data_IF_833971260364
#
_entry.id   IF_833971260364
#
_cell.length_a   1.000
_cell.length_b   1.000
_cell.length_c   1.000
_cell.angle_alpha   90.00
_cell.angle_beta   90.00
_cell.angle_gamma   90.00
#
_symmetry.space_group_name_H-M   'P 1'
#
loop_
_entity.id
_entity.type
_entity.pdbx_description
1 polymer ?
#
# COMPACT_ATOMS: atom_id res chain seq x y z
N UNK A 1 11.51 9.43 12.32
CA UNK A 1 11.33 10.66 10.71
C UNK A 1 11.10 11.63 10.99
N UNK A 2 11.92 12.68 9.78
CA UNK A 2 11.81 13.70 10.00
C UNK A 2 10.70 14.00 9.26
N UNK A 3 9.86 14.82 10.14
CA UNK A 3 8.46 15.37 10.14
C UNK A 3 9.06 16.79 8.60
N UNK A 4 8.52 16.46 7.88
CA UNK A 4 8.87 17.78 7.48
C UNK A 4 7.78 19.15 7.25
N UNK A 5 7.43 19.44 8.32
CA UNK A 5 6.52 20.67 8.91
C UNK A 5 7.90 21.49 8.66
N UNK A 6 7.13 23.09 8.50
CA UNK A 6 8.10 23.94 8.07
C UNK A 6 8.23 24.73 9.30
N UNK A 7 7.22 24.69 10.49
CA UNK A 7 7.08 25.29 11.76
C UNK A 7 6.13 24.33 12.23
N UNK A 8 7.07 22.86 13.06
CA UNK A 8 6.17 21.93 13.78
C UNK A 8 6.06 22.03 15.40
N UNK A 9 6.62 23.15 15.76
CA UNK A 9 6.35 23.89 17.37
C UNK A 9 5.08 24.19 17.42
N UNK A 10 4.20 24.63 16.42
CA UNK A 10 3.28 25.22 16.52
C UNK A 10 2.29 24.53 16.83
N UNK A 11 2.07 23.33 16.81
CA UNK A 11 1.65 22.64 17.10
C UNK A 11 1.79 21.34 18.32
N UNK A 12 0.99 21.49 19.41
CA UNK A 12 1.00 20.40 20.53
C UNK A 12 1.26 18.67 20.07
N UNK A 13 0.36 19.17 19.11
CA UNK A 13 -0.19 17.11 18.15
C UNK A 13 0.42 17.06 16.85
N UNK A 14 1.22 16.10 16.28
CA UNK A 14 1.66 15.87 15.43
C UNK A 14 1.13 14.62 14.87
N UNK A 15 0.27 14.16 13.82
CA UNK A 15 0.25 12.81 13.31
C UNK A 15 0.23 12.90 12.05
N UNK A 16 1.34 12.08 11.86
CA UNK A 16 1.62 11.67 10.71
C UNK A 16 1.14 10.47 10.19
N UNK A 17 1.39 9.45 8.82
CA UNK A 17 0.40 8.57 8.19
C UNK A 17 -0.61 8.23 8.85
N UNK A 18 -1.78 9.16 9.11
CA UNK A 18 -3.23 9.21 9.82
C UNK A 18 -2.58 8.43 11.42
N UNK A 19 -1.88 9.16 11.66
CA UNK A 19 -1.31 8.69 13.34
C UNK A 19 -0.57 7.52 13.51
N UNK A 20 -0.24 6.68 12.67
CA UNK A 20 0.98 5.62 12.71
C UNK A 20 2.03 6.29 13.39
N UNK A 21 2.59 7.26 13.03
CA UNK A 21 3.33 7.89 13.71
C UNK A 21 2.83 9.36 14.29
N UNK A 22 2.85 9.69 16.05
CA UNK A 22 2.27 10.65 16.32
C UNK A 22 3.44 11.10 17.11
N UNK A 23 3.68 12.77 17.25
CA UNK A 23 4.07 13.33 18.32
C UNK A 23 3.67 14.17 19.09
N UNK A 24 3.47 14.37 20.41
CA UNK A 24 3.03 15.37 21.17
C UNK A 24 4.71 16.33 21.69
N UNK A 25 4.28 17.68 21.83
CA UNK A 25 5.29 18.50 21.54
C UNK A 25 7.12 18.32 21.60
N UNK A 26 6.53 17.74 19.81
CA UNK A 26 8.03 18.07 19.35
C UNK A 26 8.64 16.30 19.58
N UNK A 27 8.27 15.62 20.47
CA UNK A 27 8.63 14.41 21.31
C UNK A 27 7.90 13.06 20.62
N UNK A 28 8.53 12.12 20.23
CA UNK A 28 7.81 10.85 19.91
C UNK A 28 6.88 10.22 20.79
N UNK A 29 5.75 10.42 20.70
CA UNK A 29 4.50 9.96 21.57
C UNK A 29 4.26 8.53 21.57
N UNK A 30 3.77 8.52 19.77
CA UNK A 30 3.71 7.02 19.40
C UNK A 30 4.43 6.51 18.47
N UNK A 31 4.64 5.45 17.74
CA UNK A 31 5.17 4.69 16.35
C UNK A 31 4.83 3.14 16.26
N UNK A 32 4.26 2.82 15.10
CA UNK A 32 3.98 1.26 15.04
C UNK A 32 4.15 1.61 13.32
N UNK A 33 4.23 -0.11 13.09
CA UNK A 33 4.22 -0.06 11.68
C UNK A 33 3.48 -1.44 11.10
N UNK A 34 2.95 -1.64 9.83
CA UNK A 34 2.41 -2.74 9.09
C UNK A 34 3.06 -4.12 9.57
N UNK A 35 3.91 -3.99 9.44
CA UNK A 35 5.06 -4.85 9.45
C UNK A 35 4.91 -5.77 11.23
N UNK A 36 4.81 -4.28 12.17
CA UNK A 36 4.85 -5.16 13.68
C UNK A 36 3.60 -5.86 14.29
N UNK A 37 2.76 -4.74 13.21
CA UNK A 37 1.33 -4.89 13.73
C UNK A 37 0.34 -6.40 13.18
N UNK A 38 1.07 -6.26 12.27
CA UNK A 38 0.55 -7.74 11.49
C UNK A 38 1.34 -9.24 11.62
N UNK A 39 2.59 -8.90 11.64
CA UNK A 39 3.54 -9.98 12.30
C UNK A 39 4.23 -10.88 10.97
N UNK A 40 5.22 -11.27 10.53
CA UNK A 40 6.04 -11.81 9.62
C UNK A 40 5.21 -12.96 9.04
N UNK A 41 4.61 -14.04 9.58
CA UNK A 41 3.27 -14.70 9.01
C UNK A 41 2.52 -14.18 8.46
N UNK A 42 1.70 -13.81 8.85
CA UNK A 42 0.63 -12.99 7.62
C UNK A 42 0.87 -12.36 6.84
N UNK A 43 1.89 -11.59 6.89
CA UNK A 43 2.80 -10.83 5.85
C UNK A 43 2.65 -11.32 4.94
N UNK A 44 3.66 -12.61 5.49
CA UNK A 44 4.26 -13.62 3.82
C UNK A 44 2.96 -14.53 3.44
N UNK A 45 1.93 -14.93 4.34
CA UNK A 45 1.04 -15.19 3.51
C UNK A 45 0.51 -14.40 2.32
N UNK A 46 0.02 -12.80 3.18
CA UNK A 46 -0.59 -12.02 1.94
C UNK A 46 0.35 -11.68 1.23
N UNK A 47 1.70 -11.69 1.34
CA UNK A 47 2.30 -11.52 -0.23
C UNK A 47 2.38 -12.54 -1.21
N UNK A 48 2.55 -13.51 -0.36
CA UNK A 48 2.32 -14.81 -1.41
C UNK A 48 1.12 -15.23 -2.25
N UNK A 49 0.06 -15.18 -1.96
CA UNK A 49 -1.32 -15.36 -1.90
C UNK A 49 -1.18 -13.96 -3.38
N UNK A 50 -0.76 -13.12 -2.88
CA UNK A 50 -1.23 -11.51 -4.43
C UNK A 50 -0.41 -12.05 -5.20
N UNK A 51 0.99 -12.19 -4.98
CA UNK A 51 2.11 -12.59 -6.36
C UNK A 51 1.44 -13.82 -6.64
N UNK A 52 0.94 -15.00 -6.06
CA UNK A 52 0.39 -15.88 -7.30
C UNK A 52 -0.99 -15.28 -7.74
N UNK A 53 -1.80 -14.56 -7.50
CA UNK A 53 -2.81 -14.31 -7.72
C UNK A 53 -2.05 -13.51 -9.28
N UNK A 54 -1.63 -12.04 -8.86
CA UNK A 54 -1.12 -11.30 -10.01
C UNK A 54 -0.31 -12.15 -10.95
N UNK A 55 0.56 -13.46 -10.51
CA UNK A 55 1.40 -14.13 -11.27
C UNK A 55 0.41 -14.63 -12.87
N UNK A 56 -1.17 -15.51 -12.08
CA UNK A 56 -2.08 -15.46 -12.92
C UNK A 56 -3.16 -14.74 -13.79
N UNK A 57 -3.35 -13.51 -13.04
CA UNK A 57 -4.24 -12.64 -13.74
C UNK A 57 -3.61 -12.07 -15.38
N UNK A 58 -4.79 -12.50 -16.08
CA UNK A 58 -4.56 -11.79 -17.68
C UNK A 58 -5.27 -10.78 -17.95
N UNK A 59 -3.82 -9.94 -17.64
CA UNK A 59 -4.15 -8.21 -18.18
C UNK A 59 -3.32 -7.81 -19.36
N UNK A 60 -3.98 -6.65 -20.03
CA UNK A 60 -2.56 -6.82 -20.86
C UNK A 60 -1.39 -6.15 -20.84
N UNK A 61 -0.66 -5.49 -19.74
CA UNK A 61 -0.04 -5.45 -19.60
C UNK A 61 0.74 -5.72 -17.95
N UNK A 62 1.74 -6.13 -17.93
CA UNK A 62 2.28 -6.16 -15.99
C UNK A 62 3.98 -5.44 -16.65
N UNK A 63 4.01 -4.50 -15.46
CA UNK A 63 5.48 -4.03 -15.24
C UNK A 63 6.20 -4.55 -14.10
N UNK A 64 6.17 -3.55 -12.61
CA UNK A 64 7.11 -3.99 -11.86
C UNK A 64 6.58 -3.46 -10.54
N UNK A 65 7.22 -3.61 -9.21
CA UNK A 65 5.94 -3.12 -8.24
C UNK A 65 5.27 -3.30 -7.45
N UNK A 66 4.89 -4.40 -8.09
CA UNK A 66 3.68 -5.03 -7.74
C UNK A 66 2.99 -5.30 -6.28
N UNK A 67 3.68 -5.56 -5.05
CA UNK A 67 3.56 -4.73 -4.06
C UNK A 67 4.77 -4.41 -3.29
N UNK A 68 3.98 -3.06 -2.72
CA UNK A 68 5.09 -2.46 -2.39
C UNK A 68 4.83 -1.95 -0.74
N UNK A 69 5.81 -2.43 0.41
CA UNK A 69 5.37 -1.78 1.43
C UNK A 69 5.74 -0.40 1.91
N UNK A 70 4.71 -0.24 2.47
CA UNK A 70 5.10 1.10 3.00
C UNK A 70 5.18 1.17 4.69
N UNK A 71 5.43 2.48 5.53
CA UNK A 71 5.59 2.13 7.49
C UNK A 71 4.07 1.56 7.60
N UNK A 72 2.51 2.31 7.35
CA UNK A 72 1.66 2.06 7.44
C UNK A 72 0.92 0.85 6.65
N UNK A 73 0.86 0.94 5.77
CA UNK A 73 0.12 -0.03 4.27
C UNK A 73 0.88 -0.82 3.63
N UNK A 74 0.42 -1.67 3.14
CA UNK A 74 1.21 -1.95 1.75
C UNK A 74 -0.03 -1.94 0.93
N UNK A 75 0.85 -1.74 -0.24
CA UNK A 75 0.19 -1.19 -1.79
C UNK A 75 0.45 -2.34 -2.84
N UNK A 76 -1.01 -2.84 -3.45
CA UNK A 76 -0.86 -3.89 -4.05
C UNK A 76 -1.45 -3.19 -5.34
N UNK A 77 -0.70 -3.67 -6.69
CA UNK A 77 -0.74 -3.24 -7.88
C UNK A 77 -0.83 -4.63 -9.03
N UNK A 78 -2.08 -4.52 -9.61
CA UNK A 78 -1.87 -5.58 -10.58
C UNK A 78 -1.60 -5.39 -11.99
N UNK A 79 -1.28 -4.07 -12.63
CA UNK A 79 -0.29 -3.40 -13.52
C UNK A 79 1.27 -3.31 -12.91
N UNK A 80 1.58 -3.10 -11.83
CA UNK A 80 2.29 -2.71 -11.08
C UNK A 80 3.16 -1.41 -11.29
N UNK A 81 3.25 -0.65 -10.33
CA UNK A 81 3.98 0.41 -9.85
C UNK A 81 4.46 1.82 -10.83
N UNK A 82 5.11 0.42 -11.07
CA UNK A 82 6.47 0.91 -12.71
C UNK A 82 6.19 1.41 -13.75
N UNK A 83 4.81 1.34 -14.17
CA UNK A 83 3.99 1.51 -15.38
C UNK A 83 3.98 2.79 -15.70
N UNK A 84 4.08 3.72 -16.92
CA UNK A 84 3.74 4.63 -17.46
C UNK A 84 2.21 5.21 -17.09
N UNK A 85 2.15 6.99 -17.08
CA UNK A 85 0.96 7.54 -16.90
C UNK A 85 -0.17 6.66 -17.64
N UNK A 86 0.50 6.36 -19.13
CA UNK A 86 -0.43 6.01 -20.28
C UNK A 86 -0.54 4.58 -20.10
N UNK A 87 -0.02 3.58 -19.60
CA UNK A 87 -0.26 2.28 -19.45
C UNK A 87 -1.02 2.26 -18.23
N UNK A 88 -1.54 3.37 -16.94
CA UNK A 88 -2.01 3.35 -15.87
C UNK A 88 -2.96 3.73 -16.26
N UNK A 89 -3.57 4.36 -17.10
CA UNK A 89 -4.52 5.16 -18.10
C UNK A 89 -5.56 3.33 -18.73
N UNK A 90 -4.79 2.90 -19.14
CA UNK A 90 -5.15 1.83 -20.11
C UNK A 90 -5.34 0.98 -19.38
N UNK A 91 -4.82 0.88 -18.12
CA UNK A 91 -5.21 -0.63 -17.10
C UNK A 91 -6.65 0.25 -16.24
N UNK A 92 -6.72 1.47 -16.17
CA UNK A 92 -8.05 1.60 -15.44
C UNK A 92 -9.05 1.68 -16.83
N UNK A 93 -9.43 1.50 -17.73
CA UNK A 93 -10.30 1.88 -18.75
C UNK A 93 -10.24 -0.42 -18.46
N UNK A 94 -9.41 -0.66 -18.65
CA UNK A 94 -9.63 -1.96 -18.54
C UNK A 94 -9.99 -2.64 -17.02
N UNK A 95 -9.63 -2.31 -16.31
CA UNK A 95 -10.40 -2.31 -15.08
C UNK A 95 -11.71 -2.29 -14.68
N UNK A 96 -12.45 -0.91 -15.35
CA UNK A 96 -13.73 -0.27 -15.31
C UNK A 96 -14.56 -1.06 -15.84
N UNK A 97 -14.05 -2.05 -17.31
CA UNK A 97 -14.70 -3.45 -17.78
C UNK A 97 -14.76 -4.38 -17.21
N UNK A 98 -13.86 -4.79 -16.82
CA UNK A 98 -13.58 -6.09 -15.86
C UNK A 98 -13.75 -6.13 -14.31
N UNK A 99 -13.62 -5.45 -13.86
CA UNK A 99 -13.16 -5.13 -12.17
C UNK A 99 -12.65 -6.20 -11.73
N UNK A 100 -10.98 -6.00 -12.59
CA UNK A 100 -10.13 -6.71 -11.83
C UNK A 100 -9.74 -6.39 -10.38
N UNK A 101 -9.59 -5.17 -10.09
CA UNK A 101 -9.23 -5.33 -8.90
C UNK A 101 -9.98 -5.53 -7.64
N UNK A 102 -11.47 -5.31 -8.24
CA UNK A 102 -12.40 -5.37 -7.06
C UNK A 102 -12.37 -7.04 -7.27
N UNK A 103 -12.42 -7.88 -7.95
CA UNK A 103 -12.39 -9.29 -8.30
C UNK A 103 -11.10 -9.94 -7.16
N UNK A 104 -9.80 -8.97 -7.54
CA UNK A 104 -8.86 -9.42 -6.42
C UNK A 104 -8.79 -8.94 -5.16
N UNK A 105 -9.45 -8.32 -4.94
CA UNK A 105 -9.70 -7.78 -3.24
C UNK A 105 -10.92 -8.66 -2.51
N UNK A 106 -11.73 -9.61 -3.41
CA UNK A 106 -12.63 -9.99 -3.02
C UNK A 106 -12.24 -11.20 -2.90
N UNK A 107 -11.30 -11.87 -3.74
CA UNK A 107 -10.32 -13.57 -3.67
C UNK A 107 -9.73 -13.33 -2.02
N UNK A 108 -9.18 -12.02 -2.16
CA UNK A 108 -8.03 -11.70 -0.86
C UNK A 108 -8.80 -12.10 0.74
N UNK A 109 -9.80 -11.05 0.13
CA UNK A 109 -10.71 -11.25 1.79
C UNK A 109 -11.24 -12.44 2.15
N UNK A 110 -11.58 -13.52 1.16
CA UNK A 110 -11.67 -14.88 2.16
C UNK A 110 -10.38 -15.80 1.55
N UNK A 111 -9.79 -15.53 2.26
CA UNK A 111 -7.90 -16.21 2.50
C UNK A 111 -7.91 -15.48 3.79
#
# INVERSE_FOLDING_TARGET
MKIYLRNPEIFDYIFSENGVVAHKNDEEYFAESIVNFLGEDRLKKLINYSLKYIANLDIPKKRGTFIELRNGIINISPIGRNCSQEERDEFFRYNLKNNTIEKFRDNLSKE
#
